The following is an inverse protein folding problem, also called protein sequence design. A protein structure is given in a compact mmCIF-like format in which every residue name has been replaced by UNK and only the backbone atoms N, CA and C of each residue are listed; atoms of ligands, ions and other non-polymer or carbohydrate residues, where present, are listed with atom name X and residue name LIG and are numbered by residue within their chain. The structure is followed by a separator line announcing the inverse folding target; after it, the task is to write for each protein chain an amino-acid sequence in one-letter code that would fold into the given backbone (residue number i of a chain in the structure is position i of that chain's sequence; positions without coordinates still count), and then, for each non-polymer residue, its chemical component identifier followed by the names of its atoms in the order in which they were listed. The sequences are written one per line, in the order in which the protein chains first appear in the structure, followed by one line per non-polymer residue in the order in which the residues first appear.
data_IF_484353689905
#
_entry.id   IF_484353689905
#
_cell.length_a   1.000
_cell.length_b   1.000
_cell.length_c   1.000
_cell.angle_alpha   90.00
_cell.angle_beta   90.00
_cell.angle_gamma   90.00
#
_symmetry.space_group_name_H-M   'P 1'
#
loop_
_entity.id
_entity.type
_entity.pdbx_description
1 polymer ?
#
# COMPACT_ATOMS: atom_id res chain seq x y z
N UNK A 1 1.46 8.47 -2.08
CA UNK A 1 1.15 7.87 -3.72
C UNK A 1 2.53 7.41 -4.64
N UNK A 2 1.37 6.79 -5.85
CA UNK A 2 2.01 5.32 -6.76
C UNK A 2 2.14 5.97 -7.80
N UNK A 3 3.36 5.72 -8.78
CA UNK A 3 3.11 6.60 -9.84
C UNK A 3 2.08 5.18 -10.85
N UNK A 4 1.98 5.47 -11.73
CA UNK A 4 0.85 4.74 -12.59
C UNK A 4 1.74 4.10 -13.67
N UNK A 5 1.72 2.92 -13.08
CA UNK A 5 2.93 2.02 -13.94
C UNK A 5 1.87 0.36 -13.64
N UNK A 6 2.40 -0.23 -15.12
CA UNK A 6 1.79 -1.61 -15.36
C UNK A 6 2.68 -2.30 -14.22
N UNK A 7 2.16 -2.96 -13.24
CA UNK A 7 2.37 -4.32 -12.06
C UNK A 7 2.75 -3.50 -10.47
N UNK A 8 1.95 -1.77 -10.53
CA UNK A 8 2.00 -1.82 -9.36
C UNK A 8 1.43 -1.83 -8.04
N UNK A 9 0.16 -2.32 -8.70
CA UNK A 9 -0.93 -3.20 -7.28
C UNK A 9 -0.30 -3.86 -6.95
N UNK A 10 0.42 -5.35 -8.37
CA UNK A 10 0.56 -7.08 -8.16
C UNK A 10 1.57 -6.19 -7.22
N UNK A 11 2.57 -5.78 -7.39
CA UNK A 11 3.90 -5.11 -6.47
C UNK A 11 3.46 -5.10 -5.17
N UNK A 12 2.32 -4.54 -4.83
CA UNK A 12 2.04 -4.16 -3.85
C UNK A 12 1.23 -5.09 -2.58
N UNK A 13 0.49 -5.96 -3.34
CA UNK A 13 0.20 -6.75 -2.94
C UNK A 13 1.23 -8.49 -2.36
N UNK A 14 1.87 -8.53 -3.65
CA UNK A 14 3.04 -9.02 -3.19
C UNK A 14 4.02 -9.08 -1.56
N UNK A 15 3.90 -7.68 -1.60
CA UNK A 15 4.86 -7.30 -0.55
C UNK A 15 3.89 -7.35 0.93
N UNK A 16 2.77 -7.24 0.58
CA UNK A 16 1.47 -7.46 1.60
C UNK A 16 1.54 -8.53 2.63
N UNK A 17 1.62 -9.73 1.43
CA UNK A 17 1.53 -11.56 1.47
C UNK A 17 2.48 -11.47 1.86
N UNK A 18 3.98 -11.21 1.12
CA UNK A 18 5.09 -11.53 1.88
C UNK A 18 5.07 -11.32 3.55
N UNK A 19 4.48 -10.15 3.76
CA UNK A 19 4.07 -9.90 5.16
C UNK A 19 3.46 -10.72 6.36
N UNK A 20 2.60 -11.79 5.17
CA UNK A 20 2.09 -12.47 6.16
C UNK A 20 0.54 -11.77 6.45
N UNK A 21 0.45 -10.74 5.59
CA UNK A 21 -1.30 -10.09 6.02
C UNK A 21 -2.10 -10.21 5.07
N UNK A 22 -3.01 -10.28 5.27
CA UNK A 22 -4.29 -10.34 4.26
C UNK A 22 -4.56 -8.85 3.77
N UNK A 23 -5.21 -8.83 2.82
CA UNK A 23 -6.04 -7.54 2.18
C UNK A 23 -7.45 -7.79 2.04
N UNK A 24 -8.28 -7.47 3.12
CA UNK A 24 -9.79 -6.92 3.08
C UNK A 24 -10.14 -5.82 2.12
N UNK A 25 -9.76 -4.78 1.85
CA UNK A 25 -10.29 -3.94 0.55
C UNK A 25 -9.31 -3.52 0.47
N UNK A 26 -8.96 -2.92 -1.36
CA UNK A 26 -8.47 -1.92 -1.61
C UNK A 26 -9.21 -1.20 -2.44
N UNK A 27 -8.86 0.16 -2.41
CA UNK A 27 -9.25 1.79 -3.24
C UNK A 27 -8.26 2.72 -3.59
N UNK A 28 -8.55 2.33 -4.83
CA UNK A 28 -7.56 3.83 -5.78
C UNK A 28 -8.24 4.90 -6.06
N UNK A 29 -7.57 6.12 -6.10
CA UNK A 29 -8.13 7.82 -6.28
C UNK A 29 -6.85 8.40 -6.87
N UNK A 30 -6.78 8.79 -7.96
CA UNK A 30 -6.45 9.07 -8.90
C UNK A 30 -6.14 10.76 -8.20
N UNK A 31 -4.82 11.28 -8.35
CA UNK A 31 -4.59 12.49 -8.15
C UNK A 31 -4.23 13.62 -9.58
N UNK A 32 -5.27 14.34 -9.11
CA UNK A 32 -5.97 15.34 -10.75
C UNK A 32 -4.62 16.47 -10.55
N UNK A 33 -3.84 16.05 -9.98
CA UNK A 33 -2.80 17.51 -10.07
C UNK A 33 -1.14 16.59 -10.56
N UNK A 34 -1.11 15.51 -10.11
CA UNK A 34 -0.10 14.76 -10.25
C UNK A 34 -0.82 13.53 -11.14
N UNK A 35 0.16 12.58 -11.87
CA UNK A 35 -0.11 11.67 -12.41
C UNK A 35 0.04 10.09 -11.66
N UNK A 36 -0.25 10.10 -10.91
CA UNK A 36 -0.22 9.39 -9.79
C UNK A 36 -1.25 9.19 -8.73
N UNK A 37 -1.52 7.91 -8.16
CA UNK A 37 -2.63 7.48 -7.50
C UNK A 37 -2.26 7.41 -6.35
N UNK A 38 -3.34 7.56 -5.23
CA UNK A 38 -3.03 7.48 -4.07
C UNK A 38 -3.88 6.20 -3.71
N UNK A 39 -3.41 5.24 -2.99
CA UNK A 39 -4.08 3.59 -2.65
C UNK A 39 -4.23 3.79 -1.47
N UNK A 40 -5.38 3.13 -1.14
CA UNK A 40 -5.46 3.06 0.48
C UNK A 40 -6.17 1.33 0.57
N UNK A 41 -5.39 0.94 1.39
CA UNK A 41 -5.15 -0.58 1.35
C UNK A 41 -6.23 -0.80 2.94
N UNK A 42 -6.77 -1.56 3.25
CA UNK A 42 -7.72 -2.04 4.85
C UNK A 42 -6.68 -3.68 4.45
N UNK A 43 -6.07 -4.02 5.61
CA UNK A 43 -5.42 -5.39 6.21
C UNK A 43 -6.11 -5.62 7.18
N UNK A 44 -5.87 -6.79 7.00
CA UNK A 44 -5.99 -7.47 8.71
C UNK A 44 -4.46 -7.98 9.75
N UNK A 45 -3.93 -7.38 10.50
CA UNK A 45 -2.66 -7.35 11.01
C UNK A 45 -2.92 -7.10 12.28
N UNK A 46 -2.35 -7.55 13.31
CA UNK A 46 -1.75 -7.47 14.88
C UNK A 46 -0.80 -6.59 15.00
N UNK A 47 0.29 -6.44 13.71
CA UNK A 47 1.22 -5.19 13.84
C UNK A 47 1.42 -4.60 12.84
N UNK A 48 0.77 -3.15 12.63
CA UNK A 48 1.09 -2.61 11.41
C UNK A 48 2.80 -2.39 10.73
N UNK A 49 3.32 -2.07 12.17
CA UNK A 49 4.65 -1.26 11.81
C UNK A 49 5.73 -2.42 10.62
N UNK A 50 6.03 -3.68 11.30
CA UNK A 50 6.64 -4.32 9.70
C UNK A 50 6.24 -4.28 8.41
N UNK A 51 4.56 -4.06 7.79
CA UNK A 51 4.08 -4.17 6.72
C UNK A 51 5.01 -2.43 6.24
N UNK A 52 4.72 -0.96 6.66
CA UNK A 52 5.19 0.00 7.18
C UNK A 52 6.68 0.01 6.27
N UNK A 53 6.96 -0.77 7.50
CA UNK A 53 8.72 -1.03 6.83
C UNK A 53 9.17 -1.41 5.70
N UNK A 54 8.43 -2.50 5.41
CA UNK A 54 8.36 -3.26 4.43
C UNK A 54 8.54 -2.84 3.33
N UNK A 55 7.29 -1.35 2.75
CA UNK A 55 6.94 -1.27 2.08
C UNK A 55 7.77 -0.14 1.66
N UNK A 56 8.16 0.76 2.76
CA UNK A 56 9.04 1.98 2.93
C UNK A 56 10.26 1.35 2.20
N UNK A 57 10.74 0.09 2.38
CA UNK A 57 11.86 -0.51 2.27
C UNK A 57 11.85 -0.59 0.34
N UNK A 58 11.10 -1.13 -0.31
CA UNK A 58 10.57 -1.06 -1.43
C UNK A 58 10.50 0.45 -2.30
N UNK A 59 10.54 1.40 -1.52
CA UNK A 59 10.24 3.27 -2.24
C UNK A 59 8.94 3.16 -2.27
N UNK A 60 8.06 2.15 -1.82
CA UNK A 60 6.81 3.35 -1.47
C UNK A 60 6.49 4.40 -0.15
N UNK A 61 5.81 5.31 -0.40
CA UNK A 61 5.67 6.11 0.92
C UNK A 61 4.28 6.23 1.21
N UNK A 62 4.27 5.34 2.39
CA UNK A 62 2.80 5.13 3.51
C UNK A 62 2.75 7.01 4.35
N UNK A 63 1.26 7.32 3.77
CA UNK A 63 1.31 8.77 3.99
C UNK A 63 0.45 8.55 5.19
N UNK A 64 -0.47 7.55 5.69
CA UNK A 64 -1.20 7.79 6.52
C UNK A 64 -1.46 6.66 6.99
N UNK A 65 -1.94 6.09 8.82
CA UNK A 65 -1.52 5.01 9.35
C UNK A 65 -3.27 4.99 10.20
N UNK A 66 -3.86 4.15 9.92
CA UNK A 66 -4.91 3.92 10.81
C UNK A 66 -5.85 2.98 11.57
N UNK A 67 -5.42 2.25 12.92
CA UNK A 67 -5.59 1.27 13.37
C UNK A 67 -7.07 1.24 14.82
N UNK A 68 -7.49 0.86 13.95
CA UNK A 68 -8.77 0.66 14.54
C UNK A 68 -8.49 -0.47 16.22
#
# INVERSE_FOLDING_TARGET
MVPDRVGQLARIAELIRDAGVAIRNVATFRSSVLDQYQIIIRVETEASRPLIDLLERHGYKVLHVLED
#
